data_IF_332281331122
#
_entry.id   IF_332281331122
#
_cell.length_a   1.000
_cell.length_b   1.000
_cell.length_c   1.000
_cell.angle_alpha   90.00
_cell.angle_beta   90.00
_cell.angle_gamma   90.00
#
_symmetry.space_group_name_H-M   'P 1'
#
loop_
_entity.id
_entity.type
_entity.pdbx_description
1 polymer ?
#
# COMPACT_ATOMS: atom_id res chain seq x y z
N UNK A 1 -17.57 -30.25 57.70
CA UNK A 1 -17.42 -31.42 57.30
C UNK A 1 -17.13 -32.89 57.59
N UNK A 2 -17.94 -33.78 57.27
CA UNK A 2 -17.52 -34.59 57.25
C UNK A 2 -17.39 -35.90 55.62
N UNK A 3 -15.92 -36.08 55.62
CA UNK A 3 -15.22 -36.92 54.05
C UNK A 3 -16.28 -38.16 54.22
N UNK A 4 -16.72 -38.73 53.70
CA UNK A 4 -16.80 -40.49 53.47
C UNK A 4 -16.21 -41.39 52.96
N UNK A 5 -16.42 -42.66 53.48
CA UNK A 5 -15.48 -43.52 53.34
C UNK A 5 -14.90 -43.78 51.94
N UNK A 6 -16.31 -43.47 50.66
CA UNK A 6 -15.59 -43.61 49.03
C UNK A 6 -14.94 -42.22 48.42
N UNK A 7 -14.92 -41.31 49.51
CA UNK A 7 -14.08 -40.00 49.16
C UNK A 7 -14.95 -39.12 48.96
N UNK A 8 -15.06 -37.97 48.03
CA UNK A 8 -15.54 -37.27 47.52
C UNK A 8 -15.13 -37.50 45.78
N UNK A 9 -16.44 -37.16 44.92
CA UNK A 9 -15.79 -36.73 43.12
C UNK A 9 -14.93 -35.55 43.38
N UNK A 10 -14.21 -35.81 42.53
CA UNK A 10 -12.79 -34.37 42.46
C UNK A 10 -13.88 -33.47 41.54
N UNK A 11 -13.58 -32.15 42.30
CA UNK A 11 -13.89 -30.86 41.26
C UNK A 11 -12.62 -30.25 40.35
N UNK A 12 -12.86 -30.66 38.78
CA UNK A 12 -11.95 -29.78 38.34
C UNK A 12 -12.24 -28.12 37.93
N UNK A 13 -10.85 -27.90 38.56
CA UNK A 13 -11.02 -26.03 38.31
C UNK A 13 -9.99 -26.23 37.18
N UNK A 14 -10.67 -26.05 35.98
CA UNK A 14 -10.46 -25.34 34.77
C UNK A 14 -9.56 -23.97 34.81
N UNK A 15 -8.33 -23.79 34.25
CA UNK A 15 -7.96 -22.36 34.03
C UNK A 15 -6.99 -21.95 32.88
N UNK A 16 -7.26 -21.24 32.30
CA UNK A 16 -6.81 -20.17 31.17
C UNK A 16 -5.91 -19.56 31.44
N UNK A 17 -4.75 -18.99 30.28
CA UNK A 17 -4.01 -18.03 30.41
C UNK A 17 -4.74 -16.70 30.05
N UNK A 18 -4.78 -15.60 30.57
CA UNK A 18 -5.26 -14.31 30.47
C UNK A 18 -4.41 -13.14 29.76
N UNK A 19 -4.43 -13.15 28.79
CA UNK A 19 -3.99 -12.51 27.44
C UNK A 19 -4.44 -10.60 27.00
N UNK A 20 -3.31 -9.94 26.68
CA UNK A 20 -3.36 -8.68 25.95
C UNK A 20 -3.18 -8.45 24.49
N UNK A 21 -4.34 -8.03 24.14
CA UNK A 21 -4.20 -7.61 22.65
C UNK A 21 -3.62 -6.50 22.25
N UNK A 22 -2.77 -6.23 21.48
CA UNK A 22 -2.05 -5.06 20.78
C UNK A 22 -2.26 -4.78 19.87
N UNK A 23 -2.97 -3.85 19.01
CA UNK A 23 -3.00 -3.22 17.90
C UNK A 23 -2.42 -1.93 17.58
N UNK A 24 -1.86 -1.59 16.52
CA UNK A 24 -1.21 -0.49 15.93
C UNK A 24 -1.79 1.23 16.48
N UNK A 25 -3.21 0.88 16.76
CA UNK A 25 -4.04 2.26 17.46
C UNK A 25 -3.81 2.00 19.34
N UNK A 26 -3.05 0.95 19.90
CA UNK A 26 -3.03 0.72 21.23
C UNK A 26 -2.11 2.27 21.55
N UNK A 27 -2.53 3.21 22.65
CA UNK A 27 -1.87 3.92 23.20
C UNK A 27 -0.55 3.09 23.73
N UNK A 28 0.99 3.55 23.86
CA UNK A 28 2.09 2.96 24.41
C UNK A 28 2.24 2.26 25.24
N UNK A 29 1.39 3.70 26.55
CA UNK A 29 1.20 3.24 27.95
C UNK A 29 0.31 2.14 28.29
N UNK A 30 -0.78 0.81 27.24
CA UNK A 30 -1.15 -0.08 27.23
C UNK A 30 -0.36 -1.08 26.83
N UNK A 31 0.96 -0.66 26.11
CA UNK A 31 1.73 -1.70 25.37
C UNK A 31 2.22 -2.96 26.64
N UNK A 32 2.44 -3.67 27.01
CA UNK A 32 3.03 -4.89 28.07
C UNK A 32 4.46 -5.03 27.92
N UNK A 33 4.74 -4.08 28.90
CA UNK A 33 6.56 -3.61 28.74
C UNK A 33 7.10 -4.04 30.27
N UNK A 34 8.16 -4.83 30.37
CA UNK A 34 8.96 -5.19 31.72
C UNK A 34 8.44 -6.19 32.27
N UNK A 35 8.34 -6.58 33.38
CA UNK A 35 8.10 -7.64 34.25
C UNK A 35 6.74 -8.37 34.10
N UNK A 36 6.82 -10.11 33.88
CA UNK A 36 5.63 -10.68 34.16
C UNK A 36 4.98 -10.80 35.14
N UNK A 37 3.46 -10.24 35.21
CA UNK A 37 2.65 -10.72 36.16
C UNK A 37 2.54 -11.83 36.61
N UNK A 38 3.30 -11.72 38.48
CA UNK A 38 3.15 -13.09 39.10
C UNK A 38 4.76 -13.71 38.61
N UNK A 39 5.17 -13.69 37.98
CA UNK A 39 6.91 -14.18 37.48
C UNK A 39 7.76 -12.71 37.42
N UNK A 40 8.58 -12.54 38.22
CA UNK A 40 9.58 -11.86 38.57
C UNK A 40 11.06 -11.77 37.72
N UNK A 41 10.71 -13.46 37.66
CA UNK A 41 12.18 -13.66 36.51
C UNK A 41 11.70 -13.60 35.08
N UNK A 42 10.82 -13.31 34.48
CA UNK A 42 10.50 -13.32 32.74
C UNK A 42 9.96 -11.76 33.20
N UNK A 43 10.55 -11.80 31.69
CA UNK A 43 10.33 -10.06 31.01
C UNK A 43 9.39 -10.14 29.77
N UNK A 44 8.42 -9.43 29.35
CA UNK A 44 7.65 -9.37 28.02
C UNK A 44 9.24 -8.46 27.59
N UNK A 45 9.10 -9.69 25.90
CA UNK A 45 9.65 -8.94 24.89
C UNK A 45 9.33 -7.71 24.07
N UNK A 46 10.91 -7.40 23.70
CA UNK A 46 10.55 -6.29 22.71
C UNK A 46 9.42 -6.20 21.72
N UNK A 47 8.54 -5.78 21.53
CA UNK A 47 7.44 -5.88 20.49
C UNK A 47 7.73 -5.35 19.02
N UNK A 48 7.93 -5.81 18.24
CA UNK A 48 7.80 -5.12 16.47
C UNK A 48 6.74 -4.52 16.07
N UNK A 49 7.22 -3.87 14.98
CA UNK A 49 6.00 -3.14 14.33
C UNK A 49 5.05 -4.43 13.91
N UNK A 50 3.82 -3.19 14.33
CA UNK A 50 2.26 -3.53 13.91
C UNK A 50 2.30 -3.00 12.22
N UNK A 51 2.58 -2.34 11.86
CA UNK A 51 2.44 -1.42 10.67
C UNK A 51 3.63 -1.88 10.04
N UNK A 52 3.48 -1.65 8.34
CA UNK A 52 4.14 -1.77 7.16
C UNK A 52 3.48 -1.00 5.90
N UNK A 53 4.51 -0.39 5.67
CA UNK A 53 4.06 0.88 4.14
C UNK A 53 4.94 0.62 3.05
N UNK A 54 4.83 -0.37 2.33
CA UNK A 54 5.75 -0.50 1.27
C UNK A 54 5.49 0.61 0.12
N UNK A 55 6.45 1.31 0.10
CA UNK A 55 6.43 2.46 -0.42
C UNK A 55 7.17 2.81 -2.56
N UNK A 56 6.38 2.88 -3.18
CA UNK A 56 6.79 3.12 -4.58
C UNK A 56 7.21 4.71 -4.59
N UNK A 57 8.08 5.43 -4.80
CA UNK A 57 8.98 6.90 -5.01
C UNK A 57 9.61 7.24 -6.94
N UNK A 58 8.38 7.20 -7.35
CA UNK A 58 9.03 8.11 -8.99
C UNK A 58 9.05 9.55 -9.06
N UNK A 59 10.54 9.17 -9.18
CA UNK A 59 11.16 11.15 -9.92
C UNK A 59 11.70 10.98 -11.21
N UNK A 60 10.65 12.07 -11.62
CA UNK A 60 10.62 12.27 -13.46
C UNK A 60 11.46 13.66 -13.30
N UNK A 61 12.40 14.11 -14.07
CA UNK A 61 13.09 15.28 -14.25
C UNK A 61 12.98 15.29 -15.55
N UNK A 62 12.63 16.37 -16.06
CA UNK A 62 12.35 16.64 -17.26
C UNK A 62 13.03 17.78 -18.31
N UNK A 63 13.61 17.74 -19.37
CA UNK A 63 14.56 18.70 -19.64
C UNK A 63 14.72 20.34 -19.73
N UNK A 64 13.60 20.81 -19.19
CA UNK A 64 13.56 22.10 -18.66
C UNK A 64 13.68 21.93 -17.23
N UNK A 65 14.83 21.32 -16.61
CA UNK A 65 15.22 21.05 -15.18
C UNK A 65 13.72 20.49 -13.99
N UNK A 66 11.92 20.67 -14.44
CA UNK A 66 11.02 20.73 -13.64
C UNK A 66 10.80 19.12 -13.33
N UNK A 67 10.91 18.82 -11.88
CA UNK A 67 11.26 18.00 -10.99
C UNK A 67 9.85 17.64 -11.14
N UNK A 68 8.83 16.02 -10.93
CA UNK A 68 7.84 15.71 -10.47
C UNK A 68 8.00 14.32 -9.79
N UNK A 69 7.34 14.27 -8.37
CA UNK A 69 7.49 13.18 -7.57
C UNK A 69 6.27 12.52 -7.94
N UNK A 70 5.81 10.92 -7.67
CA UNK A 70 4.41 10.51 -7.47
C UNK A 70 5.19 8.94 -6.45
N UNK A 71 3.92 9.08 -5.69
CA UNK A 71 4.63 8.30 -4.08
C UNK A 71 3.38 7.39 -3.74
N UNK A 72 3.69 6.26 -4.44
CA UNK A 72 2.41 4.67 -4.17
C UNK A 72 2.58 4.28 -3.22
N UNK A 73 1.93 3.71 -1.88
CA UNK A 73 2.05 3.27 -0.94
C UNK A 73 0.87 2.13 -0.91
N UNK A 74 1.04 0.70 -0.16
CA UNK A 74 0.22 0.09 0.36
C UNK A 74 0.54 -0.29 1.62
N UNK A 75 -0.22 0.19 2.71
CA UNK A 75 -0.72 -0.31 3.96
C UNK A 75 -0.86 -1.65 4.79
N UNK A 76 -0.16 -2.20 5.72
CA UNK A 76 0.03 -3.53 5.93
C UNK A 76 -0.69 -2.98 7.67
N UNK A 77 -1.48 -3.80 8.12
CA UNK A 77 -1.27 -4.34 9.75
C UNK A 77 -1.10 -5.87 10.27
N UNK A 78 -0.93 -5.71 11.35
CA UNK A 78 -1.46 -7.24 11.91
C UNK A 78 -1.67 -6.42 13.62
N UNK A 79 -1.81 -7.30 14.60
CA UNK A 79 -2.11 -7.71 16.04
C UNK A 79 -0.85 -8.66 16.45
N UNK A 80 -0.44 -8.22 17.68
CA UNK A 80 0.19 -8.82 19.19
C UNK A 80 -0.26 -9.88 19.84
N UNK A 81 -0.42 -10.71 20.43
CA UNK A 81 -1.22 -11.03 21.79
C UNK A 81 -0.20 -11.60 22.73
N UNK A 82 -0.15 -10.68 24.01
CA UNK A 82 0.71 -11.10 24.13
C UNK A 82 0.01 -11.80 25.87
N UNK A 83 0.69 -13.01 26.40
CA UNK A 83 -0.03 -14.12 27.53
C UNK A 83 0.35 -13.05 28.76
N UNK A 84 -0.23 -13.26 29.89
CA UNK A 84 0.32 -12.54 31.09
C UNK A 84 1.03 -13.45 32.11
N UNK A 85 0.69 -14.52 31.67
CA UNK A 85 1.32 -15.69 32.89
C UNK A 85 2.91 -16.45 32.09
N UNK A 86 2.66 -16.30 31.16
CA UNK A 86 4.42 -16.95 30.42
C UNK A 86 4.97 -15.86 29.86
N UNK A 87 4.39 -14.69 29.63
CA UNK A 87 4.99 -13.72 28.76
C UNK A 87 5.65 -13.34 27.45
N UNK A 88 5.34 -14.79 26.85
CA UNK A 88 5.35 -14.75 25.13
C UNK A 88 4.74 -13.81 24.82
N UNK A 89 5.09 -13.31 23.33
CA UNK A 89 4.16 -12.45 22.77
C UNK A 89 3.75 -13.50 21.06
N UNK A 90 2.69 -13.25 20.85
CA UNK A 90 2.55 -14.13 19.26
C UNK A 90 1.48 -13.12 18.39
N UNK A 91 2.21 -12.92 16.97
CA UNK A 91 1.69 -11.94 16.12
C UNK A 91 0.80 -13.04 15.19
N UNK A 92 -0.47 -11.70 14.96
CA UNK A 92 -1.44 -12.28 13.57
C UNK A 92 -0.46 -12.22 12.94
N UNK A 93 -0.89 -12.98 11.32
CA UNK A 93 -0.63 -12.82 10.07
C UNK A 93 -0.71 -11.61 9.62
N UNK A 94 -0.28 -11.13 8.65
CA UNK A 94 -0.55 -9.39 7.96
C UNK A 94 -1.37 -9.61 7.45
N UNK A 95 -2.57 -8.30 7.77
CA UNK A 95 -3.92 -7.91 6.53
C UNK A 95 -3.31 -6.95 6.11
N UNK A 96 -4.00 -6.48 4.73
CA UNK A 96 -3.89 -5.37 3.87
C UNK A 96 -5.31 -4.32 4.39
N UNK A 97 -4.32 -2.86 4.54
CA UNK A 97 -5.31 -2.38 5.35
C UNK A 97 -6.06 -1.23 3.99
N UNK A 98 -5.46 -0.74 3.64
CA UNK A 98 -5.61 0.50 2.13
C UNK A 98 -4.44 0.70 1.51
N UNK A 99 -4.81 1.14 0.08
CA UNK A 99 -3.56 1.82 -0.35
C UNK A 99 -4.03 3.07 -1.36
N UNK A 100 -3.19 4.12 -1.67
CA UNK A 100 -3.16 5.00 -2.31
C UNK A 100 -3.54 4.63 -4.32
N UNK A 101 -3.85 3.75 -4.36
CA UNK A 101 -4.06 3.33 -6.25
C UNK A 101 -5.21 3.69 -6.40
N UNK A 102 -5.50 3.78 -7.68
CA UNK A 102 -6.37 4.02 -8.34
C UNK A 102 -7.96 2.90 -7.82
N UNK A 103 -7.57 1.53 -7.57
CA UNK A 103 -8.28 0.92 -7.00
C UNK A 103 -7.98 0.52 -5.57
N UNK A 104 -8.52 1.12 -4.67
CA UNK A 104 -8.19 0.70 -3.21
C UNK A 104 -7.66 -0.32 -2.67
N UNK A 105 -9.22 -0.87 -2.85
CA UNK A 105 -9.42 -2.43 -2.43
C UNK A 105 -8.47 -2.87 -3.07
N UNK A 106 -7.25 -2.87 -3.82
CA UNK A 106 -6.29 -3.54 -4.12
C UNK A 106 -4.82 -3.65 -3.72
N UNK A 107 -4.07 -4.31 -3.33
CA UNK A 107 -2.81 -4.58 -2.69
C UNK A 107 -1.91 -4.28 -3.90
N UNK A 108 -1.59 -2.90 -4.37
CA UNK A 108 -0.80 -3.10 -5.35
C UNK A 108 -0.37 -1.61 -5.38
N UNK A 109 0.80 -1.27 -6.51
CA UNK A 109 1.05 -0.11 -7.10
C UNK A 109 0.36 0.33 -8.58
N UNK A 110 -0.30 1.42 -8.94
CA UNK A 110 -0.41 1.11 -10.54
C UNK A 110 0.56 1.58 -11.15
N UNK A 111 0.33 1.27 -12.44
CA UNK A 111 1.21 1.43 -13.58
C UNK A 111 1.23 3.44 -14.17
N UNK A 112 2.16 3.76 -14.04
CA UNK A 112 2.83 4.74 -14.36
C UNK A 112 3.04 5.17 -15.68
N UNK A 113 2.74 5.73 -16.33
CA UNK A 113 2.97 6.32 -17.99
C UNK A 113 4.09 7.54 -17.94
N UNK A 114 5.23 7.79 -17.96
CA UNK A 114 6.35 9.15 -18.10
C UNK A 114 5.57 9.75 -19.58
N UNK A 115 5.43 11.12 -19.70
CA UNK A 115 4.92 11.92 -20.94
C UNK A 115 6.14 12.10 -21.74
N UNK A 116 5.81 11.14 -22.80
CA UNK A 116 7.02 11.27 -23.77
C UNK A 116 6.98 12.81 -24.25
N UNK A 117 8.35 13.11 -24.91
CA UNK A 117 8.86 14.67 -24.83
C UNK A 117 9.02 14.37 -26.73
N UNK A 118 8.98 15.24 -27.21
CA UNK A 118 9.85 15.58 -28.43
C UNK A 118 11.04 16.02 -28.32
N UNK A 119 11.76 15.10 -29.24
CA UNK A 119 13.29 15.24 -29.55
C UNK A 119 14.12 14.98 -28.02
N UNK A 120 13.51 13.94 -27.31
CA UNK A 120 13.76 13.16 -26.18
C UNK A 120 13.96 11.92 -26.13
N UNK A 121 14.47 10.87 -25.73
CA UNK A 121 14.96 9.00 -25.34
C UNK A 121 14.48 9.55 -23.78
N UNK A 122 13.39 8.55 -23.55
CA UNK A 122 13.58 8.31 -21.84
C UNK A 122 14.47 7.19 -21.25
N UNK A 123 14.95 7.27 -20.08
CA UNK A 123 16.13 6.23 -19.74
C UNK A 123 14.76 6.33 -18.20
N UNK A 124 15.03 5.18 -17.99
CA UNK A 124 14.38 4.72 -16.30
C UNK A 124 15.23 3.71 -15.88
N UNK A 125 15.28 4.03 -14.43
CA UNK A 125 16.17 3.41 -13.72
C UNK A 125 15.09 2.81 -12.23
N UNK A 126 15.09 1.71 -11.89
CA UNK A 126 14.68 1.37 -10.91
C UNK A 126 15.81 0.81 -9.73
N UNK A 127 15.55 1.70 -8.38
CA UNK A 127 16.76 1.28 -7.38
C UNK A 127 15.56 0.55 -6.67
N UNK A 128 15.80 -0.99 -5.68
CA UNK A 128 15.64 -1.49 -4.44
C UNK A 128 17.08 -2.02 -3.70
N UNK A 129 16.92 -1.87 -2.44
CA UNK A 129 17.76 -1.23 -1.61
C UNK A 129 18.82 -0.77 -2.52
N UNK A 130 20.03 -1.43 -2.44
CA UNK A 130 21.10 -0.76 -2.58
C UNK A 130 21.67 -0.89 -4.24
N UNK A 131 20.27 -1.73 -4.94
CA UNK A 131 20.51 -2.50 -6.37
C UNK A 131 20.07 -1.64 -7.17
N UNK A 132 20.05 -0.42 -8.34
CA UNK A 132 19.79 0.10 -9.50
C UNK A 132 19.61 -1.24 -10.50
N UNK A 133 18.78 -0.80 -11.35
CA UNK A 133 18.77 -1.41 -12.81
C UNK A 133 17.78 -1.01 -13.57
N UNK A 134 18.17 -0.86 -14.89
CA UNK A 134 17.48 -0.37 -16.19
C UNK A 134 16.23 -1.05 -16.67
N UNK A 135 15.27 0.12 -16.53
CA UNK A 135 13.92 -0.54 -16.94
C UNK A 135 13.05 0.14 -18.08
N UNK A 136 12.27 -0.43 -18.83
CA UNK A 136 11.54 0.07 -20.36
C UNK A 136 10.18 0.74 -20.23
N UNK A 137 9.77 0.08 -18.87
CA UNK A 137 8.69 0.28 -18.41
C UNK A 137 7.98 0.40 -16.68
N UNK A 138 7.07 1.11 -16.58
CA UNK A 138 6.87 1.39 -14.99
C UNK A 138 5.20 0.66 -14.82
N UNK A 139 5.19 -0.37 -14.79
CA UNK A 139 3.73 -1.37 -15.34
C UNK A 139 3.22 -1.38 -13.47
N UNK A 140 2.11 -1.89 -13.52
CA UNK A 140 1.21 -2.31 -12.24
C UNK A 140 2.19 -3.37 -11.50
N UNK A 141 2.30 -3.29 -10.24
CA UNK A 141 3.24 -4.29 -8.95
C UNK A 141 1.76 -4.92 -8.08
N UNK A 142 2.10 -5.49 -8.05
CA UNK A 142 1.52 -6.79 -6.81
C UNK A 142 2.23 -6.38 -5.57
N UNK A 143 2.03 -6.03 -4.52
CA UNK A 143 2.60 -6.05 -3.23
C UNK A 143 2.38 -6.50 -2.02
N UNK A 144 3.17 -6.77 -1.45
CA UNK A 144 3.14 -7.55 0.11
C UNK A 144 3.87 -6.97 0.70
N UNK A 145 3.37 -7.36 2.37
CA UNK A 145 4.06 -6.84 3.37
C UNK A 145 5.59 -7.05 3.25
N UNK A 146 6.01 -8.33 2.19
CA UNK A 146 7.42 -8.43 2.40
C UNK A 146 8.02 -7.45 1.34
N UNK A 147 7.18 -6.41 0.69
CA UNK A 147 7.94 -5.90 -0.78
C UNK A 147 8.64 -4.82 -0.08
N UNK A 148 9.97 -4.65 -0.46
CA UNK A 148 10.68 -3.80 -0.39
C UNK A 148 10.10 -2.58 -0.95
N UNK A 149 10.83 -0.81 -0.41
CA UNK A 149 10.75 0.25 -0.65
C UNK A 149 11.30 0.21 -2.43
N UNK A 150 10.76 0.51 -3.32
CA UNK A 150 11.11 1.01 -4.21
C UNK A 150 11.09 2.34 -4.80
N UNK A 151 12.68 3.00 -5.41
CA UNK A 151 12.62 4.34 -5.78
C UNK A 151 12.94 4.09 -7.78
N UNK A 152 12.24 4.92 -8.47
CA UNK A 152 12.33 4.91 -9.45
C UNK A 152 12.59 6.45 -10.02
N UNK A 153 13.76 6.27 -11.12
CA UNK A 153 14.31 7.88 -11.90
C UNK A 153 13.74 7.66 -12.85
N UNK A 154 13.36 8.60 -13.59
CA UNK A 154 12.69 8.72 -15.15
C UNK A 154 13.44 10.20 -15.39
N UNK A 155 14.35 9.99 -16.33
CA UNK A 155 15.42 11.37 -17.35
C UNK A 155 14.89 11.14 -18.68
N UNK A 156 15.27 12.11 -18.93
CA UNK A 156 15.30 12.63 -20.99
C UNK A 156 16.81 12.69 -21.42
N UNK A 157 17.02 11.58 -22.04
CA UNK A 157 17.84 12.49 -23.17
C UNK A 157 17.66 13.06 -24.32
N UNK A 158 18.45 14.28 -24.68
CA UNK A 158 17.90 14.68 -26.30
C UNK A 158 18.73 13.70 -27.70
N UNK A 159 17.40 13.89 -28.11
CA UNK A 159 18.33 12.70 -29.63
C UNK A 159 19.21 13.73 -30.65
N UNK A 160 20.29 13.52 -30.65
CA UNK A 160 21.14 14.13 -31.14
C UNK A 160 21.36 14.08 -32.88
N UNK A 161 20.51 14.73 -33.61
CA UNK A 161 20.70 14.90 -35.16
C UNK A 161 21.72 14.10 -35.91
N UNK A 162 22.73 14.29 -35.49
CA UNK A 162 24.12 13.53 -36.40
C UNK A 162 24.82 12.97 -35.35
N UNK A 163 25.00 11.87 -35.97
CA UNK A 163 26.14 10.55 -36.41
C UNK A 163 26.56 9.95 -37.48
N UNK A 164 27.39 10.39 -38.21
CA UNK A 164 27.80 10.07 -39.40
C UNK A 164 28.79 8.46 -39.61
N UNK A 165 28.48 7.66 -40.32
CA UNK A 165 27.86 7.84 -42.00
C UNK A 165 28.06 6.49 -42.88
N UNK A 166 27.85 6.08 -43.69
CA UNK A 166 27.44 7.44 -45.41
C UNK A 166 27.99 6.46 -46.43
N UNK A 167 27.40 7.12 -47.49
CA UNK A 167 28.27 7.03 -48.74
C UNK A 167 27.05 7.56 -50.13
N UNK A 168 27.59 8.51 -50.83
CA UNK A 168 27.35 9.25 -52.28
C UNK A 168 25.22 9.62 -52.31
N UNK A 169 25.88 10.69 -52.90
CA UNK A 169 24.87 11.26 -54.09
C UNK A 169 23.20 12.16 -53.86
N UNK A 170 23.06 12.71 -54.96
CA UNK A 170 21.74 13.94 -54.68
C UNK A 170 21.33 14.75 -54.22
N UNK A 171 20.87 15.52 -55.16
CA UNK A 171 20.43 16.95 -54.82
C UNK A 171 19.89 17.62 -53.60
N UNK A 172 19.79 18.83 -53.06
CA UNK A 172 19.25 19.85 -52.80
C UNK A 172 17.73 20.03 -51.90
N UNK A 173 17.53 20.35 -50.86
CA UNK A 173 17.36 21.30 -50.19
C UNK A 173 17.31 21.93 -48.80
N UNK A 174 17.19 23.17 -48.68
CA UNK A 174 16.63 23.69 -47.51
C UNK A 174 17.65 23.90 -45.69
N UNK A 175 17.77 25.12 -45.98
CA UNK A 175 18.46 24.99 -44.63
C UNK A 175 17.15 25.37 -43.27
N UNK A 176 17.22 24.49 -42.27
CA UNK A 176 16.35 25.09 -41.32
C UNK A 176 16.80 26.42 -40.59
N UNK A 177 16.08 27.14 -40.16
CA UNK A 177 16.03 28.28 -39.19
C UNK A 177 16.17 28.13 -37.73
N UNK A 178 16.82 29.27 -37.32
CA UNK A 178 17.32 29.10 -35.91
C UNK A 178 16.13 28.52 -34.85
N UNK A 179 16.15 28.23 -33.73
CA UNK A 179 14.94 28.23 -32.60
C UNK A 179 14.57 29.54 -32.28
N UNK A 180 13.13 29.92 -32.69
CA UNK A 180 12.50 30.47 -32.39
C UNK A 180 11.97 30.72 -31.20
N UNK A 181 12.54 31.81 -29.72
CA UNK A 181 12.01 32.30 -28.77
C UNK A 181 10.98 32.37 -28.39
N UNK A 182 10.29 31.45 -27.11
CA UNK A 182 8.92 31.91 -26.60
C UNK A 182 8.81 33.15 -26.85
N UNK A 183 7.45 33.64 -26.99
CA UNK A 183 6.95 35.11 -26.65
C UNK A 183 6.09 35.20 -25.44
N UNK A 184 6.39 36.48 -24.90
CA UNK A 184 5.86 36.31 -23.70
C UNK A 184 4.44 37.49 -23.87
N UNK A 185 3.50 36.83 -24.35
CA UNK A 185 2.54 37.14 -24.77
C UNK A 185 1.15 37.08 -23.13
N UNK A 186 1.22 37.72 -22.30
CA UNK A 186 0.84 38.67 -21.31
C UNK A 186 -0.67 37.74 -21.26
N UNK A 187 -1.25 36.99 -20.44
CA UNK A 187 -3.13 37.04 -20.56
C UNK A 187 -4.02 38.09 -20.71
N UNK A 188 -4.57 38.02 -21.90
CA UNK A 188 -5.57 39.43 -21.76
C UNK A 188 -7.04 38.98 -21.09
N UNK A 189 -7.66 39.58 -20.72
CA UNK A 189 -8.82 39.34 -19.81
C UNK A 189 -10.32 39.31 -20.70
N UNK A 190 -11.41 38.29 -20.67
CA UNK A 190 -12.22 37.91 -21.05
C UNK A 190 -13.12 39.20 -21.41
N UNK A 191 -13.50 39.79 -22.80
CA UNK A 191 -14.58 40.97 -22.91
C UNK A 191 -16.08 40.50 -22.87
N UNK A 192 -16.72 41.31 -21.87
CA UNK A 192 -18.11 40.98 -21.94
C UNK A 192 -18.56 42.16 -22.80
N UNK A 193 -19.81 41.50 -23.88
CA UNK A 193 -20.53 42.53 -24.34
C UNK A 193 -22.15 42.79 -24.15
N UNK A 194 -23.22 43.01 -24.49
CA UNK A 194 -24.35 43.33 -23.57
C UNK A 194 -25.40 42.63 -24.10
N UNK A 195 -26.36 43.04 -24.00
CA UNK A 195 -28.06 42.50 -23.89
C UNK A 195 -29.06 43.24 -24.65
N UNK A 196 -29.86 42.54 -25.03
CA UNK A 196 -31.20 42.97 -25.19
C UNK A 196 -31.54 41.97 -26.53
N UNK A 197 -33.38 41.63 -25.76
CA UNK A 197 -34.42 41.96 -25.52
C UNK A 197 -35.54 42.02 -27.09
N UNK A 198 -36.47 42.13 -27.56
CA UNK A 198 -37.61 40.99 -26.46
C UNK A 198 -38.20 39.46 -27.63
N UNK A 199 -39.40 39.17 -27.66
CA UNK A 199 -40.77 38.99 -27.22
C UNK A 199 -41.06 37.61 -27.79
N UNK A 200 -42.27 36.60 -26.90
CA UNK A 200 -43.29 37.05 -25.69
C UNK A 200 -44.23 35.76 -26.15
N UNK A 201 -44.58 35.51 -24.81
CA UNK A 201 -46.62 34.82 -24.43
C UNK A 201 -46.52 34.27 -23.69
N UNK A 202 -47.23 34.55 -22.68
CA UNK A 202 -48.12 34.17 -21.44
C UNK A 202 -48.86 32.75 -21.96
N UNK A 203 -48.99 31.61 -20.57
CA UNK A 203 -50.23 32.20 -19.53
C UNK A 203 -49.44 31.56 -18.28
N UNK A 204 -49.80 32.01 -17.25
CA UNK A 204 -50.57 31.42 -15.81
C UNK A 204 -51.15 30.66 -15.53
N UNK A 205 -51.02 29.87 -14.44
CA UNK A 205 -51.78 29.97 -13.15
C UNK A 205 -51.40 29.23 -11.51
N UNK A 206 -51.39 30.48 -10.78
CA UNK A 206 -50.94 30.44 -9.58
C UNK A 206 -52.33 30.43 -8.38
N UNK A 207 -52.04 30.68 -7.24
CA UNK A 207 -50.93 29.68 -6.47
C UNK A 207 -51.81 29.15 -5.06
N UNK A 208 -51.49 28.72 -3.90
CA UNK A 208 -51.05 28.22 -3.05
C UNK A 208 -50.39 28.39 -1.86
N UNK A 209 -50.52 29.29 -1.12
CA UNK A 209 -49.28 29.64 0.40
C UNK A 209 -49.64 28.14 1.34
N UNK A 210 -48.47 28.28 2.06
CA UNK A 210 -48.53 29.08 3.00
C UNK A 210 -47.19 28.68 4.14
N UNK A 211 -46.15 29.36 4.82
CA UNK A 211 -45.26 29.38 5.51
C UNK A 211 -45.82 28.33 7.26
N UNK A 212 -44.78 28.31 7.82
CA UNK A 212 -44.72 28.21 9.27
C UNK A 212 -43.95 27.57 10.35
N UNK A 213 -43.04 28.66 11.00
CA UNK A 213 -41.66 28.12 11.36
C UNK A 213 -42.19 28.10 12.97
N UNK A 214 -41.75 26.94 13.68
CA UNK A 214 -41.36 26.59 14.78
C UNK A 214 -40.56 25.32 14.85
N UNK A 215 -39.53 25.19 16.11
CA UNK A 215 -38.70 24.21 16.92
C UNK A 215 -38.53 24.78 18.62
N UNK A 216 -39.06 23.78 19.47
CA UNK A 216 -38.01 23.25 20.51
C UNK A 216 -38.19 21.90 19.99
N UNK A 217 -37.08 21.44 21.18
CA UNK A 217 -36.44 21.61 22.25
C UNK A 217 -34.94 20.80 22.34
N UNK A 218 -34.54 21.16 23.62
CA UNK A 218 -33.59 20.58 23.78
C UNK A 218 -33.86 19.45 25.61
N UNK A 219 -33.02 18.30 25.48
CA UNK A 219 -33.03 17.34 26.50
C UNK A 219 -31.48 16.92 27.22
N UNK A 220 -31.05 16.78 28.49
CA UNK A 220 -29.70 16.25 28.65
C UNK A 220 -30.00 15.07 29.40
N UNK A 221 -29.20 14.21 29.85
CA UNK A 221 -28.85 13.14 30.06
C UNK A 221 -28.69 11.80 29.19
N UNK A 222 -28.06 10.79 29.47
CA UNK A 222 -27.82 10.04 30.70
C UNK A 222 -26.40 9.39 30.44
N UNK A 223 -25.42 9.30 31.08
CA UNK A 223 -24.48 7.87 31.22
C UNK A 223 -24.87 6.88 31.94
N UNK A 224 -24.23 5.46 31.95
CA UNK A 224 -23.96 4.73 32.26
C UNK A 224 -23.77 3.05 31.53
N UNK A 225 -22.44 2.91 31.52
CA UNK A 225 -22.22 1.35 32.11
C UNK A 225 -23.36 0.04 31.13
N UNK A 226 -23.07 -0.49 30.03
CA UNK A 226 -22.40 -1.49 29.42
C UNK A 226 -21.82 -2.93 29.75
N UNK A 227 -22.25 -3.55 30.64
CA UNK A 227 -21.60 -5.28 30.46
C UNK A 227 -22.71 -6.32 31.19
N UNK A 228 -22.53 -7.51 31.10
CA UNK A 228 -22.82 -8.16 29.68
C UNK A 228 -23.49 -8.49 29.23
N UNK A 229 -23.52 -9.73 27.77
CA UNK A 229 -23.91 -11.22 27.52
C UNK A 229 -23.57 -12.02 26.57
N UNK A 230 -23.14 -13.13 26.94
CA UNK A 230 -22.84 -14.37 25.82
C UNK A 230 -23.85 -14.96 25.28
N UNK A 231 -23.62 -15.06 24.39
CA UNK A 231 -24.36 -16.12 23.38
C UNK A 231 -23.02 -17.57 22.23
N UNK A 232 -23.38 -18.60 22.91
CA UNK A 232 -22.88 -19.64 22.48
C UNK A 232 -23.45 -20.27 21.47
N UNK A 233 -22.30 -21.20 20.81
CA UNK A 233 -22.53 -22.15 19.82
C UNK A 233 -22.86 -22.01 18.36
N UNK A 234 -22.36 -22.76 17.38
CA UNK A 234 -21.58 -23.85 16.85
C UNK A 234 -21.54 -24.39 15.45
N UNK A 235 -20.17 -24.81 15.22
CA UNK A 235 -20.33 -25.85 14.19
C UNK A 235 -18.74 -26.28 14.24
N UNK A 236 -18.78 -27.71 14.89
CA UNK A 236 -18.30 -28.57 14.39
C UNK A 236 -16.51 -28.86 13.08
N UNK A 237 -15.54 -29.07 13.74
CA UNK A 237 -14.63 -30.16 13.54
C UNK A 237 -14.32 -30.23 11.74
N UNK A 238 -13.05 -31.35 12.15
CA UNK A 238 -12.41 -32.42 13.28
C UNK A 238 -10.67 -32.26 13.12
N UNK A 239 -10.35 -33.18 14.04
CA UNK A 239 -8.83 -33.43 14.18
C UNK A 239 -8.26 -34.42 13.47
N UNK A 240 -6.94 -34.04 13.49
CA UNK A 240 -5.81 -35.17 13.08
C UNK A 240 -4.69 -34.37 13.06
N UNK A 241 -3.45 -34.80 14.15
CA UNK A 241 -3.07 -36.54 14.64
C UNK A 241 -2.02 -35.96 14.42
N UNK A 242 -0.61 -36.16 15.11
CA UNK A 242 0.66 -36.26 14.95
C UNK A 242 1.67 -36.73 14.10
N UNK A 243 2.90 -35.58 13.76
CA UNK A 243 4.31 -36.16 14.39
C UNK A 243 5.24 -34.98 14.24
N UNK A 244 6.50 -35.03 15.25
CA UNK A 244 7.27 -34.46 15.14
C UNK A 244 8.54 -34.81 13.90
N UNK A 245 8.80 -33.49 13.48
CA UNK A 245 10.32 -33.51 12.19
C UNK A 245 10.94 -32.74 12.53
N UNK A 246 11.89 -32.49 12.66
CA UNK A 246 13.12 -30.63 12.74
C UNK A 246 13.94 -31.69 11.28
N UNK A 247 14.16 -30.18 10.68
CA UNK A 247 14.77 -29.13 9.63
C UNK A 247 16.29 -30.45 9.19
N UNK A 248 15.82 -29.98 7.89
CA UNK A 248 17.16 -30.20 6.83
C UNK A 248 16.89 -29.93 5.30
N UNK A 249 17.44 -29.38 4.12
CA UNK A 249 17.20 -28.98 2.90
C UNK A 249 16.43 -27.75 2.78
N UNK A 250 17.05 -26.52 1.90
CA UNK A 250 18.33 -26.46 1.42
C UNK A 250 18.06 -26.80 -0.71
N UNK A 251 18.21 -25.63 -1.31
CA UNK A 251 18.18 -25.65 -2.53
C UNK A 251 17.35 -26.69 -3.58
N UNK A 252 16.32 -25.96 -4.77
CA UNK A 252 17.05 -26.14 -6.10
C UNK A 252 15.72 -25.35 -6.81
N UNK A 253 15.93 -24.16 -7.46
CA UNK A 253 15.17 -24.12 -8.99
C UNK A 253 16.07 -23.53 -10.36
N UNK A 254 16.86 -24.29 -10.73
CA UNK A 254 17.54 -23.95 -12.14
C UNK A 254 16.45 -23.86 -12.89
N UNK A 255 16.00 -23.57 -13.80
CA UNK A 255 15.58 -23.03 -14.93
C UNK A 255 15.88 -23.35 -16.25
N UNK A 256 16.30 -24.31 -16.98
CA UNK A 256 16.86 -24.74 -18.30
C UNK A 256 16.10 -24.99 -19.37
N UNK A 257 16.32 -23.48 -20.41
CA UNK A 257 16.38 -23.53 -21.66
C UNK A 257 17.84 -23.47 -22.33
N UNK A 258 17.41 -23.80 -23.71
CA UNK A 258 19.15 -24.12 -24.21
C UNK A 258 19.15 -22.91 -25.81
N UNK A 259 20.62 -22.91 -26.37
CA UNK A 259 20.44 -23.90 -27.66
C UNK A 259 21.99 -24.86 -27.86
N UNK A 260 21.89 -25.69 -28.09
CA UNK A 260 23.30 -26.16 -28.52
C UNK A 260 23.90 -25.95 -29.37
N UNK A 261 25.30 -25.90 -29.19
CA UNK A 261 26.75 -26.11 -30.34
C UNK A 261 27.78 -27.60 -29.93
N UNK A 262 27.89 -27.79 -31.47
CA UNK A 262 29.01 -28.64 -31.18
C UNK A 262 30.08 -28.58 -31.35
N UNK A 263 31.21 -29.12 -30.77
CA UNK A 263 32.51 -29.36 -31.24
C UNK A 263 32.67 -31.16 -30.99
N UNK A 264 34.20 -31.61 -31.39
CA UNK A 264 34.75 -32.89 -31.66
C UNK A 264 35.63 -32.85 -30.20
N UNK A 265 36.15 -34.48 -30.30
CA UNK A 265 37.06 -35.09 -29.45
C UNK A 265 37.44 -34.98 -28.05
N UNK A 266 38.51 -35.03 -27.26
CA UNK A 266 38.96 -36.55 -27.73
C UNK A 266 39.43 -37.22 -27.24
N UNK A 267 39.69 -38.67 -26.91
CA UNK A 267 40.54 -39.62 -25.80
C UNK A 267 39.99 -39.76 -24.52
N UNK A 268 40.03 -40.63 -23.51
CA UNK A 268 40.69 -41.89 -23.44
C UNK A 268 40.61 -43.35 -23.58
#
# INVERSE_FOLDING_TARGET
MKFGPNGHPDIPVVIEHKTIIVTPETPEDKIPTGKVPGNPNKTYPSMETLTKTPTRTINVTKPDGTKITKTQKVDFTRTATFDEVTGEVVYSDWTFKESNAKDPAKSQWDAYIPQAISGYTMHIEQKVGDKTTAINSIDAAEVTEATSDVTITVTYVAINPGGNGGNSDDTDHTIPEEPIKPDNHKPEVPVKTPNETSDDTEIDTTPKDQDLESGPAVIKGYEENNAPLYEDMNNSAPARNNNSISSKGADTYASTNAPAKAASAETE
#
